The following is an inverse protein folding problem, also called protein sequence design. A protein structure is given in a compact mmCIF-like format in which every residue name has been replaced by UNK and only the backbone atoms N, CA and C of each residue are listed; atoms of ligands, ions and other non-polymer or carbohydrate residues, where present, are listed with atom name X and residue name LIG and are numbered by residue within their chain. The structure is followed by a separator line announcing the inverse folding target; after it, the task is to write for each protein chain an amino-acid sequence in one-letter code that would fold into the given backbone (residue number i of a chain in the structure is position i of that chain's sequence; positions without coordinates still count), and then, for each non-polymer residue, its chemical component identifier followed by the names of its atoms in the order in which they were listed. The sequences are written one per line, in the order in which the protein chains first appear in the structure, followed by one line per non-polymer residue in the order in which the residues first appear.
data_IF_871210535824
#
_entry.id   IF_871210535824
#
_cell.length_a   1.000
_cell.length_b   1.000
_cell.length_c   1.000
_cell.angle_alpha   90.00
_cell.angle_beta   90.00
_cell.angle_gamma   90.00
#
_symmetry.space_group_name_H-M   'P 1'
#
loop_
_entity.id
_entity.type
_entity.pdbx_description
1 polymer ?
#
# COMPACT_ATOMS: atom_id res chain seq x y z
N UNK A 1 14.74 14.61 1.03
CA UNK A 1 14.23 13.22 1.37
C UNK A 1 14.15 12.92 2.38
N UNK A 2 13.09 13.26 2.85
CA UNK A 2 12.55 12.95 4.53
C UNK A 2 12.05 11.78 4.99
N UNK A 3 13.21 10.86 4.86
CA UNK A 3 13.41 9.45 5.88
C UNK A 3 12.19 9.78 7.37
N UNK A 4 11.25 10.06 7.38
CA UNK A 4 10.20 9.58 8.65
C UNK A 4 10.13 8.46 8.84
N UNK A 5 11.12 7.85 10.05
CA UNK A 5 11.39 6.81 10.68
C UNK A 5 10.42 6.57 11.17
N UNK A 6 9.13 5.84 10.15
CA UNK A 6 7.75 6.08 11.02
C UNK A 6 8.07 4.67 11.82
N UNK A 7 8.56 5.08 13.32
CA UNK A 7 8.48 4.05 14.13
C UNK A 7 7.27 2.49 13.89
N UNK A 8 7.72 1.28 14.08
CA UNK A 8 6.89 0.41 13.62
C UNK A 8 5.88 0.35 15.21
N UNK A 9 4.78 -0.09 14.90
CA UNK A 9 4.17 -0.47 15.71
C UNK A 9 4.58 -1.74 16.97
N UNK A 10 4.02 -1.75 18.01
CA UNK A 10 4.36 -3.30 18.73
C UNK A 10 4.17 -4.17 18.08
N UNK A 11 4.57 -5.62 17.38
CA UNK A 11 3.55 -6.89 17.47
C UNK A 11 2.60 -7.34 17.72
N UNK A 12 2.31 -7.13 19.50
CA UNK A 12 1.47 -7.64 20.39
C UNK A 12 0.04 -6.08 19.78
N UNK A 13 0.13 -5.59 19.18
CA UNK A 13 -0.64 -4.52 19.12
C UNK A 13 -2.39 -5.20 17.95
N UNK A 14 -3.25 -4.86 18.40
CA UNK A 14 -4.56 -6.00 17.22
C UNK A 14 -4.19 -5.08 15.94
N UNK A 15 -3.48 -3.63 15.67
CA UNK A 15 -3.09 -3.44 14.69
C UNK A 15 -2.08 -3.38 14.05
N UNK A 16 -1.23 -4.31 14.29
CA UNK A 16 -0.13 -4.41 13.60
C UNK A 16 0.10 -4.88 12.21
N UNK A 17 -0.93 -6.02 11.81
CA UNK A 17 -0.95 -7.21 10.75
C UNK A 17 -1.55 -5.93 10.03
N UNK A 18 -2.28 -4.66 10.14
CA UNK A 18 -3.36 -4.09 9.38
C UNK A 18 -2.03 -2.94 8.86
N UNK A 19 -1.10 -2.55 10.27
CA UNK A 19 -0.21 -1.73 9.74
C UNK A 19 0.87 -2.42 8.48
N UNK A 20 1.43 -3.26 8.66
CA UNK A 20 2.28 -3.88 7.86
C UNK A 20 1.53 -4.04 6.62
N UNK A 21 0.31 -4.60 6.10
CA UNK A 21 -0.33 -4.43 4.70
C UNK A 21 -0.38 -3.27 4.30
N UNK A 22 -0.38 -2.30 5.10
CA UNK A 22 -0.54 -0.36 4.58
C UNK A 22 0.71 -0.18 4.06
N UNK A 23 2.00 -0.08 5.21
CA UNK A 23 3.16 -0.40 4.63
C UNK A 23 3.48 -0.93 3.59
N UNK A 24 3.02 -2.18 3.43
CA UNK A 24 3.65 -2.81 1.94
C UNK A 24 2.55 -2.04 0.78
N UNK A 25 1.48 -1.46 0.91
CA UNK A 25 0.71 -1.11 -0.20
C UNK A 25 1.73 0.42 -0.46
N UNK A 26 2.02 1.18 0.64
CA UNK A 26 2.86 2.27 0.36
C UNK A 26 4.19 2.32 -0.44
N UNK A 27 4.90 0.67 -0.04
CA UNK A 27 5.95 1.13 -0.96
C UNK A 27 5.69 0.87 -1.81
N UNK A 28 4.92 0.04 -2.69
CA UNK A 28 4.23 -0.42 -4.45
C UNK A 28 4.35 1.07 -4.79
N UNK A 29 3.27 1.40 -3.94
CA UNK A 29 2.88 2.89 -5.16
C UNK A 29 3.99 4.12 -4.93
N UNK A 30 5.09 4.13 -3.86
CA UNK A 30 5.90 4.94 -4.17
C UNK A 30 7.17 4.38 -5.20
N UNK A 31 6.77 3.15 -5.38
CA UNK A 31 7.57 2.77 -6.22
C UNK A 31 7.15 3.02 -7.94
N UNK A 32 5.64 2.73 -7.83
CA UNK A 32 4.91 2.84 -9.02
C UNK A 32 5.48 4.23 -9.70
N UNK A 33 5.32 5.39 -8.21
CA UNK A 33 5.57 6.80 -8.44
C UNK A 33 6.83 7.01 -9.16
N UNK A 34 8.22 6.73 -8.52
CA UNK A 34 9.00 6.81 -8.89
C UNK A 34 9.22 6.61 -10.21
N UNK A 35 8.89 5.09 -10.61
CA UNK A 35 9.32 4.15 -11.67
C UNK A 35 8.56 5.82 -12.58
N UNK A 36 7.33 6.46 -12.85
CA UNK A 36 6.54 7.24 -13.47
C UNK A 36 7.76 8.39 -13.44
N UNK A 37 8.06 8.86 -12.62
CA UNK A 37 8.87 9.83 -12.38
C UNK A 37 10.63 9.69 -13.17
N UNK A 38 10.46 8.74 -13.73
CA UNK A 38 11.98 8.04 -14.27
C UNK A 38 12.13 8.04 -15.78
N UNK A 39 10.96 7.85 -16.13
CA UNK A 39 10.18 7.63 -17.53
C UNK A 39 10.06 9.03 -18.09
N UNK A 40 10.85 9.26 -19.12
CA UNK A 40 10.79 10.69 -19.94
C UNK A 40 9.39 10.72 -21.09
N UNK A 41 8.94 9.72 -21.39
CA UNK A 41 8.06 9.66 -22.57
C UNK A 41 6.96 8.26 -21.34
N UNK A 42 5.79 8.52 -21.29
CA UNK A 42 4.89 7.41 -21.12
C UNK A 42 4.39 6.85 -22.77
N UNK A 43 4.35 5.44 -22.64
CA UNK A 43 4.10 4.42 -23.47
C UNK A 43 3.86 2.80 -22.80
N UNK A 44 3.06 2.39 -24.07
CA UNK A 44 2.68 1.10 -23.49
C UNK A 44 2.81 0.10 -22.75
N UNK A 45 4.30 0.00 -22.66
CA UNK A 45 5.19 -0.33 -21.75
C UNK A 45 5.49 -0.04 -20.50
N UNK A 46 5.88 1.20 -20.62
CA UNK A 46 5.22 1.94 -18.99
C UNK A 46 4.04 1.76 -18.35
N UNK A 47 2.87 1.72 -19.19
CA UNK A 47 1.59 1.34 -18.76
C UNK A 47 1.56 0.33 -18.26
N UNK A 48 1.97 -0.92 -18.97
CA UNK A 48 2.42 -2.23 -18.43
C UNK A 48 3.26 -2.31 -17.49
N UNK A 49 3.95 -1.86 -16.70
CA UNK A 49 5.03 -2.18 -15.81
C UNK A 49 4.04 -1.21 -14.61
N UNK A 50 3.09 -0.13 -14.75
CA UNK A 50 2.78 0.13 -13.79
C UNK A 50 1.76 -0.47 -13.36
N UNK A 51 1.15 -0.93 -13.94
CA UNK A 51 -0.07 -2.15 -13.62
C UNK A 51 0.49 -3.12 -13.25
N UNK A 52 1.38 -3.51 -13.44
CA UNK A 52 2.39 -4.72 -12.69
C UNK A 52 3.12 -4.40 -11.20
N UNK A 53 2.80 -3.04 -11.34
CA UNK A 53 3.49 -2.68 -9.84
C UNK A 53 2.47 -2.27 -9.21
N UNK A 54 0.88 -1.69 -9.53
CA UNK A 54 0.01 -1.48 -8.81
C UNK A 54 -1.06 -1.98 -8.88
N UNK A 55 -1.42 -3.20 -9.50
CA UNK A 55 -2.47 -4.10 -9.57
C UNK A 55 -2.43 -5.11 -7.80
N UNK A 56 -1.12 -5.26 -8.08
CA UNK A 56 -0.58 -6.64 -6.61
C UNK A 56 -0.91 -5.43 -5.19
N UNK A 57 -1.07 -3.93 -5.56
CA UNK A 57 -1.09 -3.13 -4.57
C UNK A 57 -3.09 -2.33 -4.42
N UNK A 58 -3.59 -2.36 -5.56
CA UNK A 58 -4.72 -2.18 -5.41
C UNK A 58 -5.31 -3.60 -4.63
N UNK A 59 -5.18 -4.30 -5.12
CA UNK A 59 -5.52 -5.97 -4.60
C UNK A 59 -5.92 -5.78 -2.98
N UNK A 60 -4.48 -5.85 -2.64
CA UNK A 60 -4.32 -5.66 -1.17
C UNK A 60 -4.94 -4.34 -0.55
N UNK A 61 -5.09 -3.38 -0.94
CA UNK A 61 -5.80 -2.39 -0.03
C UNK A 61 -7.33 -2.75 -0.14
N UNK A 62 -7.71 -3.79 -1.27
CA UNK A 62 -9.15 -3.98 -1.17
C UNK A 62 -9.43 -4.94 -0.10
N UNK A 63 -7.94 -6.04 0.01
CA UNK A 63 -8.32 -7.03 1.10
C UNK A 63 -8.33 -6.75 2.15
N UNK A 64 -7.31 -5.09 2.48
CA UNK A 64 -7.65 -4.37 3.99
C UNK A 64 -8.75 -3.82 4.23
N UNK A 65 -9.12 -3.32 3.19
CA UNK A 65 -10.54 -2.22 3.52
C UNK A 65 -11.86 -3.57 4.27
N UNK A 66 -11.76 -4.76 3.05
CA UNK A 66 -13.02 -5.69 3.37
C UNK A 66 -12.90 -6.29 4.19
N UNK A 67 -11.62 -6.93 4.77
CA UNK A 67 -11.41 -7.86 5.77
C UNK A 67 -10.91 -7.34 7.21
N UNK A 68 -10.51 -6.28 6.76
CA UNK A 68 -9.54 -5.40 8.33
C UNK A 68 -10.30 -4.82 8.63
N UNK A 69 -10.66 -3.52 7.86
CA UNK A 69 -11.69 -2.06 8.78
C UNK A 69 -13.24 -2.20 8.68
N UNK A 70 -13.62 -3.06 7.66
CA UNK A 70 -15.42 -3.06 7.60
C UNK A 70 -15.51 -4.16 8.93
N UNK A 71 -14.87 -4.39 9.36
CA UNK A 71 -14.71 -5.84 10.77
C UNK A 71 -14.96 -4.96 12.17
N UNK A 72 -14.16 -3.50 12.07
CA UNK A 72 -14.48 -3.28 13.32
C UNK A 72 -15.23 -2.04 13.78
N UNK A 73 -16.94 -2.03 12.29
CA UNK A 73 -17.53 -0.84 12.94
C UNK A 73 -18.69 -1.45 13.94
N UNK A 74 -19.06 -2.82 14.06
CA UNK A 74 -19.90 -4.10 15.25
C UNK A 74 -19.83 -3.69 16.03
N UNK A 75 -18.82 -3.45 17.10
CA UNK A 75 -18.88 -3.41 18.47
C UNK A 75 -18.94 -2.30 19.11
N UNK A 76 -19.16 -1.73 18.47
CA UNK A 76 -19.82 -0.67 20.00
C UNK A 76 -20.87 -0.01 19.59
N UNK A 77 -22.19 -1.10 20.49
CA UNK A 77 -23.34 -0.77 20.78
C UNK A 77 -24.12 -1.91 22.13
#
# INVERSE_FOLDING_TARGET
MNNLNISQPDPDWDYYEVWQLLHTIKTKIDAGMKFISSEELADNTTDEKLKEILEPALEQLEEVIENHLTNYSDDDE
#
